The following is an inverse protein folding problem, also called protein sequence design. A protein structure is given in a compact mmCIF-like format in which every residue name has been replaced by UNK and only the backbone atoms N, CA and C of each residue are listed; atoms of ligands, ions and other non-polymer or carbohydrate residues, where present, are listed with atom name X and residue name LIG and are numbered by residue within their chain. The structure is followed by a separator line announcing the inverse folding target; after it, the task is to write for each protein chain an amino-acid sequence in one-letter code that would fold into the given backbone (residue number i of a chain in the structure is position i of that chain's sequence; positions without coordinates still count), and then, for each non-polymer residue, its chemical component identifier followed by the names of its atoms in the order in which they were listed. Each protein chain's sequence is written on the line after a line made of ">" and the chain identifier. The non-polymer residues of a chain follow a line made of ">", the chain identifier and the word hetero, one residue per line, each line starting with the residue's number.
data_IF_334213636457
#
_entry.id   IF_334213636457
#
_cell.length_a   1.000
_cell.length_b   1.000
_cell.length_c   1.000
_cell.angle_alpha   90.00
_cell.angle_beta   90.00
_cell.angle_gamma   90.00
#
_symmetry.space_group_name_H-M   'P 1'
#
loop_
_entity.id
_entity.type
_entity.pdbx_description
1 polymer ?
#
# COMPACT_ATOMS: atom_id res chain seq x y z
N UNK A 1 19.23 22.46 12.03
CA UNK A 1 17.92 22.36 12.34
C UNK A 1 17.52 21.29 12.72
N UNK A 2 17.72 21.09 14.34
CA UNK A 2 17.71 19.37 14.88
C UNK A 2 15.91 19.32 14.55
N UNK A 3 15.64 17.76 14.40
CA UNK A 3 14.92 17.44 13.98
C UNK A 3 14.31 16.82 15.04
N UNK A 4 13.86 16.48 15.83
CA UNK A 4 13.22 15.38 17.31
C UNK A 4 12.54 14.29 16.76
N UNK A 5 12.31 13.35 16.30
CA UNK A 5 11.81 12.27 16.10
C UNK A 5 11.33 11.32 17.32
N UNK A 6 10.26 11.22 17.51
CA UNK A 6 9.96 10.19 18.68
C UNK A 6 10.27 9.02 18.49
N UNK A 7 11.17 8.59 19.54
CA UNK A 7 11.74 7.15 19.40
C UNK A 7 10.55 6.05 18.37
N UNK A 8 11.14 5.59 17.67
CA UNK A 8 10.61 4.43 16.92
C UNK A 8 9.99 3.66 17.53
N UNK A 9 9.03 3.28 17.88
CA UNK A 9 7.84 2.16 18.98
C UNK A 9 8.12 1.15 18.28
N UNK A 10 8.98 0.67 16.70
CA UNK A 10 8.84 -0.56 16.41
C UNK A 10 10.68 -1.61 16.08
N UNK A 11 11.35 -0.34 16.94
CA UNK A 11 12.63 -1.36 17.05
C UNK A 11 13.25 -1.21 18.60
N UNK A 12 13.68 -2.11 19.11
CA UNK A 12 14.57 -1.65 20.11
C UNK A 12 16.53 -1.95 19.73
N UNK A 13 16.39 -1.66 17.91
CA UNK A 13 17.86 -0.98 17.29
C UNK A 13 17.77 0.12 17.48
N UNK A 14 19.39 0.31 17.63
CA UNK A 14 19.52 1.70 17.72
C UNK A 14 19.92 2.85 16.97
N UNK A 15 19.51 3.99 17.23
CA UNK A 15 19.30 4.81 16.25
C UNK A 15 20.92 4.94 15.31
N UNK A 16 20.40 4.67 14.30
CA UNK A 16 21.44 4.64 13.20
C UNK A 16 22.21 6.04 13.41
N UNK A 17 21.56 7.02 13.54
CA UNK A 17 21.85 8.45 13.36
C UNK A 17 22.62 8.87 14.44
N UNK A 18 22.95 8.14 15.27
CA UNK A 18 24.05 8.15 15.99
C UNK A 18 25.20 9.12 15.90
N UNK A 19 25.38 10.13 16.32
CA UNK A 19 25.75 11.58 15.25
C UNK A 19 27.24 11.00 14.58
N UNK A 20 27.25 10.42 13.46
CA UNK A 20 28.76 10.61 12.16
C UNK A 20 29.08 11.95 12.97
N UNK A 21 30.07 12.64 13.44
CA UNK A 21 31.15 13.59 13.12
C UNK A 21 31.49 13.58 11.78
N UNK A 22 31.01 14.08 10.72
CA UNK A 22 31.99 14.46 9.92
C UNK A 22 32.44 15.17 9.69
N UNK A 23 34.22 14.62 9.38
CA UNK A 23 35.81 15.58 9.60
C UNK A 23 36.19 15.80 8.18
N UNK A 24 36.00 14.61 7.07
CA UNK A 24 36.30 14.97 5.50
C UNK A 24 35.23 15.09 4.67
N UNK A 25 35.54 15.33 3.16
CA UNK A 25 34.34 15.17 2.36
C UNK A 25 33.72 14.05 2.06
N UNK A 26 35.16 12.96 1.86
CA UNK A 26 34.94 11.39 1.89
C UNK A 26 33.74 10.68 3.35
N UNK A 27 33.50 10.93 4.42
CA UNK A 27 33.15 10.85 5.39
C UNK A 27 31.71 11.65 4.93
N UNK A 28 31.58 12.78 4.45
CA UNK A 28 30.16 13.12 3.97
C UNK A 28 29.29 12.54 2.80
N UNK A 29 30.66 11.70 1.46
CA UNK A 29 29.92 11.19 0.34
C UNK A 29 29.43 9.68 1.32
N UNK A 30 30.44 8.80 1.75
CA UNK A 30 30.06 7.87 2.83
C UNK A 30 28.48 8.00 3.68
N UNK A 31 28.62 9.11 4.55
CA UNK A 31 27.43 9.49 5.27
C UNK A 31 26.27 9.30 3.92
N UNK A 32 26.13 10.39 3.04
CA UNK A 32 25.24 10.41 2.09
C UNK A 32 24.66 8.73 1.81
N UNK A 33 25.76 8.32 1.17
CA UNK A 33 25.13 6.84 0.52
C UNK A 33 24.87 6.44 1.30
N UNK A 34 24.88 5.99 2.67
CA UNK A 34 24.18 5.68 4.03
C UNK A 34 22.77 5.43 3.93
N UNK A 35 22.73 7.27 3.87
CA UNK A 35 21.31 7.81 4.29
C UNK A 35 20.43 7.52 2.84
N UNK A 36 21.26 7.20 1.97
CA UNK A 36 20.02 6.76 0.66
C UNK A 36 19.91 5.52 0.46
N UNK A 37 20.68 4.79 1.29
CA UNK A 37 20.46 3.43 1.37
C UNK A 37 19.72 2.64 2.50
N UNK A 38 19.27 3.28 3.55
CA UNK A 38 18.38 3.28 4.50
C UNK A 38 17.18 4.20 4.11
N UNK A 39 16.97 5.15 2.99
CA UNK A 39 16.18 5.66 2.58
C UNK A 39 15.36 4.91 1.43
N UNK A 40 16.12 3.86 0.77
CA UNK A 40 15.32 2.71 -0.10
C UNK A 40 14.88 1.92 0.83
N UNK A 41 15.39 1.26 1.93
CA UNK A 41 15.08 0.34 2.72
C UNK A 41 13.70 0.49 3.35
N UNK A 42 13.59 1.80 3.96
CA UNK A 42 12.20 2.77 4.47
C UNK A 42 11.32 2.29 3.23
N UNK A 43 11.39 3.24 2.09
CA UNK A 43 10.52 2.88 1.53
C UNK A 43 10.03 1.48 1.01
N UNK A 44 10.69 0.26 0.72
CA UNK A 44 10.71 -0.59 0.76
C UNK A 44 9.69 -1.55 1.60
N UNK A 45 10.49 -1.06 2.72
CA UNK A 45 9.87 -1.88 3.73
C UNK A 45 8.11 -0.77 4.42
N UNK A 46 8.25 0.10 3.70
CA UNK A 46 6.54 0.82 3.62
C UNK A 46 5.50 0.25 3.06
N UNK A 47 6.05 0.24 1.74
CA UNK A 47 5.64 -0.19 0.74
C UNK A 47 5.03 -2.09 0.99
N UNK A 48 5.98 -2.98 1.43
CA UNK A 48 5.78 -4.20 1.77
C UNK A 48 4.61 -4.87 3.10
N UNK A 49 4.88 -3.41 3.85
CA UNK A 49 3.72 -3.21 5.02
C UNK A 49 2.43 -3.09 4.30
N UNK A 50 2.53 -1.80 3.00
CA UNK A 50 1.14 -1.84 2.48
C UNK A 50 0.74 -2.47 1.68
N UNK A 51 1.38 -3.83 1.33
CA UNK A 51 0.92 -4.97 0.14
C UNK A 51 0.62 -6.15 1.47
N UNK A 52 0.64 -6.12 2.70
CA UNK A 52 -0.12 -6.91 3.51
C UNK A 52 -1.17 -6.23 4.09
N UNK A 53 -1.40 -4.83 3.80
CA UNK A 53 -2.37 -4.17 4.47
C UNK A 53 -3.10 -4.23 3.25
N UNK A 54 -3.32 -4.71 2.20
CA UNK A 54 -3.99 -4.43 0.85
C UNK A 54 -4.18 -6.81 0.87
N UNK A 55 -4.14 -7.36 1.05
CA UNK A 55 -4.53 -8.58 1.57
C UNK A 55 -5.15 -8.56 2.93
N UNK A 56 -4.79 -8.23 3.97
CA UNK A 56 -5.90 -8.30 5.01
C UNK A 56 -7.35 -7.30 5.02
N UNK A 57 -7.43 -6.11 4.16
CA UNK A 57 -7.88 -5.64 3.63
C UNK A 57 -9.23 -6.21 2.69
N UNK A 58 -8.70 -7.29 1.88
CA UNK A 58 -9.24 -7.76 0.05
C UNK A 58 -9.82 -9.09 1.77
N UNK A 59 -9.36 -9.83 2.09
CA UNK A 59 -9.89 -10.67 3.47
C UNK A 59 -11.10 -10.59 3.96
N UNK A 60 -11.01 -9.62 4.72
CA UNK A 60 -12.00 -8.59 5.61
C UNK A 60 -12.82 -8.61 4.24
N UNK A 61 -13.16 -7.68 3.65
CA UNK A 61 -13.84 -7.84 2.30
C UNK A 61 -14.46 -8.45 1.79
N UNK A 62 -13.86 -9.73 1.31
CA UNK A 62 -14.86 -10.99 1.28
C UNK A 62 -15.64 -11.79 2.07
N UNK A 63 -15.05 -11.62 3.05
CA UNK A 63 -15.70 -12.49 4.21
C UNK A 63 -16.55 -11.60 5.14
N UNK A 64 -16.92 -10.37 4.59
CA UNK A 64 -17.60 -9.20 5.15
C UNK A 64 -17.38 -9.20 6.89
N UNK A 65 -16.42 -9.42 7.24
CA UNK A 65 -15.61 -9.78 8.45
C UNK A 65 -15.33 -8.16 9.33
N UNK A 66 -16.03 -7.24 8.68
CA UNK A 66 -16.07 -5.30 9.13
C UNK A 66 -17.51 -5.54 9.29
N UNK A 67 -18.55 -6.57 9.35
CA UNK A 67 -19.67 -6.45 9.53
C UNK A 67 -19.92 -7.42 11.60
N UNK A 68 -18.67 -7.89 11.79
CA UNK A 68 -18.17 -8.44 13.22
C UNK A 68 -18.48 -7.17 14.15
N UNK A 69 -17.67 -5.97 13.51
CA UNK A 69 -17.47 -4.70 13.97
C UNK A 69 -18.80 -4.08 14.03
N UNK A 70 -20.09 -4.42 13.45
CA UNK A 70 -21.31 -2.94 13.53
C UNK A 70 -20.80 -2.18 12.49
N UNK A 71 -20.03 -2.80 11.39
CA UNK A 71 -20.23 -1.71 9.96
C UNK A 71 -20.87 -2.11 8.55
N UNK A 72 -21.61 -1.00 8.36
CA UNK A 72 -22.87 -1.57 7.65
C UNK A 72 -21.85 -1.65 6.05
N UNK A 73 -21.21 -1.39 5.50
CA UNK A 73 -20.19 -1.65 4.61
C UNK A 73 -18.45 -1.56 4.55
N UNK A 74 -17.94 -1.95 4.06
CA UNK A 74 -16.75 -2.17 4.30
C UNK A 74 -15.81 -0.90 3.88
N UNK A 75 -16.64 0.51 2.90
CA UNK A 75 -16.02 1.70 3.18
C UNK A 75 -16.25 2.58 4.31
N UNK A 76 -17.19 2.04 4.96
CA UNK A 76 -17.49 2.29 6.69
C UNK A 76 -16.21 2.01 7.54
N UNK A 77 -15.99 0.49 7.53
CA UNK A 77 -14.41 0.27 8.27
C UNK A 77 -13.33 0.76 7.68
N UNK A 78 -13.07 0.94 6.89
CA UNK A 78 -11.60 1.34 5.97
C UNK A 78 -11.62 2.61 6.31
N UNK A 79 -11.96 3.43 6.79
CA UNK A 79 -12.46 4.96 7.20
C UNK A 79 -11.72 4.94 8.84
N UNK A 80 -11.47 4.28 9.62
CA UNK A 80 -11.19 4.23 11.10
C UNK A 80 -9.64 3.85 10.47
N UNK A 81 -9.68 3.63 9.69
CA UNK A 81 -8.20 3.13 9.40
C UNK A 81 -7.54 4.33 8.75
N UNK A 82 -8.12 5.71 8.72
CA UNK A 82 -7.60 6.62 7.47
C UNK A 82 -7.42 6.56 6.04
N UNK A 83 -8.22 5.40 5.29
CA UNK A 83 -7.95 4.92 4.10
C UNK A 83 -9.03 5.53 3.41
N UNK A 84 -8.89 6.44 2.09
CA UNK A 84 -10.03 6.73 1.71
C UNK A 84 -10.50 6.25 0.42
N UNK A 85 -11.56 6.16 0.55
CA UNK A 85 -12.40 5.11 -0.74
C UNK A 85 -12.03 4.69 -1.33
N UNK A 86 -11.47 5.48 -2.57
CA UNK A 86 -10.42 5.48 -3.33
C UNK A 86 -9.38 4.64 -3.78
N UNK A 87 -8.80 4.91 -2.52
CA UNK A 87 -7.79 4.12 -2.18
C UNK A 87 -7.36 2.97 -2.07
N UNK A 88 -8.84 2.64 -1.31
CA UNK A 88 -9.69 1.49 -0.93
C UNK A 88 -9.78 0.28 -1.87
N UNK A 89 -10.34 0.58 -2.82
CA UNK A 89 -10.64 0.80 -4.40
C UNK A 89 -9.49 0.04 -5.19
N UNK A 90 -8.62 1.10 -5.39
CA UNK A 90 -7.37 0.87 -5.71
C UNK A 90 -6.75 -0.61 -5.11
N UNK A 91 -6.53 -0.62 -3.32
CA UNK A 91 -6.36 -1.62 -3.06
C UNK A 91 -7.24 -3.06 -3.05
N UNK A 92 -8.47 -2.84 -3.21
CA UNK A 92 -9.10 -4.06 -3.88
C UNK A 92 -8.81 -4.45 -5.60
N UNK A 93 -8.56 -3.90 -6.19
CA UNK A 93 -7.64 -4.26 -7.78
C UNK A 93 -6.49 -4.47 -7.35
N UNK A 94 -5.78 -4.30 -6.62
CA UNK A 94 -4.30 -4.68 -6.20
C UNK A 94 -4.19 -6.25 -6.02
N UNK A 95 -5.24 -6.57 -4.50
CA UNK A 95 -4.99 -7.71 -4.21
C UNK A 95 -5.91 -8.96 -5.30
N UNK A 96 -6.74 -8.29 -6.20
CA UNK A 96 -7.27 -8.94 -7.32
C UNK A 96 -6.35 -9.87 -8.08
N UNK A 97 -5.25 -8.70 -8.82
CA UNK A 97 -4.58 -8.80 -9.58
C UNK A 97 -3.41 -9.68 -9.11
N UNK A 98 -2.86 -9.81 -7.70
CA UNK A 98 -1.96 -10.45 -7.16
C UNK A 98 -2.64 -11.95 -6.67
N UNK A 99 -3.82 -12.67 -6.37
CA UNK A 99 -4.26 -13.55 -6.05
C UNK A 99 -4.87 -14.12 -7.37
N UNK A 100 -4.58 -13.44 -8.65
CA UNK A 100 -4.99 -14.12 -9.89
C UNK A 100 -3.48 -13.71 -10.55
N UNK A 101 -2.59 -13.52 -10.49
CA UNK A 101 -1.68 -13.80 -10.41
C UNK A 101 -0.85 -12.83 -11.63
N UNK A 102 -1.53 -11.72 -11.86
CA UNK A 102 -1.23 -10.40 -12.93
C UNK A 102 -0.22 -9.58 -12.44
N UNK A 103 0.10 -9.66 -11.38
CA UNK A 103 1.63 -9.10 -10.85
C UNK A 103 1.78 -10.20 -9.54
N UNK A 104 2.97 -9.97 -9.28
CA UNK A 104 3.74 -10.47 -8.39
C UNK A 104 4.22 -9.48 -7.15
N UNK A 105 3.84 -9.88 -5.97
CA UNK A 105 4.47 -9.44 -4.93
C UNK A 105 5.48 -8.21 -4.71
N UNK A 106 6.67 -9.09 -5.36
CA UNK A 106 8.08 -8.50 -5.24
C UNK A 106 8.37 -7.28 -6.36
N UNK A 107 7.10 -7.54 -7.10
CA UNK A 107 7.33 -6.18 -8.45
C UNK A 107 6.66 -4.94 -7.72
N UNK A 108 5.34 -5.64 -6.55
CA UNK A 108 5.05 -4.30 -6.05
C UNK A 108 5.73 -3.63 -4.89
N UNK A 109 6.38 -4.56 -4.44
CA UNK A 109 7.25 -3.69 -2.88
C UNK A 109 8.42 -2.99 -4.06
N UNK A 110 9.11 -3.20 -5.26
CA UNK A 110 10.03 -2.66 -6.18
C UNK A 110 10.21 -1.58 -6.42
N UNK A 111 8.50 -1.24 -7.13
CA UNK A 111 7.86 -0.50 -8.19
C UNK A 111 6.75 0.52 -7.51
N UNK A 112 6.62 0.37 -6.22
CA UNK A 112 5.61 0.59 -5.43
C UNK A 112 3.86 0.53 -5.45
N UNK A 113 2.74 0.88 -5.23
CA UNK A 113 1.70 1.14 -5.48
C UNK A 113 1.43 1.42 -6.74
N UNK A 114 1.46 2.88 -7.07
CA UNK A 114 1.62 3.60 -8.57
C UNK A 114 1.29 3.18 -9.18
N UNK A 115 2.71 2.59 -9.94
CA UNK A 115 2.98 1.89 -10.67
C UNK A 115 2.64 0.23 -10.99
N UNK A 116 2.76 -0.07 -10.20
CA UNK A 116 1.69 -1.07 -10.25
C UNK A 116 0.13 -1.55 -10.33
N UNK A 117 -0.43 -0.18 -9.82
CA UNK A 117 -1.38 -0.06 -10.24
C UNK A 117 -1.96 0.01 -12.46
N UNK A 118 -0.80 1.33 -12.18
CA UNK A 118 -0.77 1.58 -14.16
C UNK A 118 -0.84 0.39 -14.70
N UNK A 119 0.25 -0.76 -14.51
CA UNK A 119 0.87 -1.89 -15.14
C UNK A 119 -0.22 -2.71 -15.09
N UNK A 120 -1.44 -2.93 -13.87
CA UNK A 120 -2.58 -3.39 -14.38
C UNK A 120 -3.80 -3.26 -14.90
N UNK A 121 -3.83 -1.32 -15.08
CA UNK A 121 -4.88 -0.92 -16.21
C UNK A 121 -4.37 -1.11 -17.27
N UNK A 122 -3.22 -1.08 -17.47
CA UNK A 122 -2.49 -1.15 -19.27
C UNK A 122 -2.97 -2.86 -19.94
N UNK A 123 -3.18 -3.86 -18.66
CA UNK A 123 -3.50 -5.13 -18.86
C UNK A 123 -4.97 -5.38 -18.55
N UNK A 124 -6.13 -4.47 -18.21
CA UNK A 124 -7.42 -4.58 -18.26
C UNK A 124 -8.13 -5.08 -19.93
N UNK A 125 -7.77 -6.30 -20.20
CA UNK A 125 -8.96 -7.00 -21.33
C UNK A 125 -10.50 -6.93 -20.51
N UNK A 126 -11.43 -6.92 -21.84
CA UNK A 126 -12.82 -6.41 -21.55
C UNK A 126 -13.48 -7.39 -20.53
N UNK A 127 -12.88 -8.12 -19.59
CA UNK A 127 -13.98 -8.47 -18.59
C UNK A 127 -13.94 -7.57 -16.99
N UNK A 128 -13.77 -6.68 -16.95
CA UNK A 128 -13.55 -5.83 -15.85
C UNK A 128 -14.65 -4.84 -16.23
N UNK A 129 -14.98 -4.91 -17.56
CA UNK A 129 -15.99 -4.10 -18.59
C UNK A 129 -17.60 -4.07 -17.78
N UNK A 130 -17.70 -5.61 -17.52
CA UNK A 130 -19.03 -6.33 -17.32
C UNK A 130 -19.68 -5.63 -16.04
N UNK A 131 -18.80 -5.44 -15.07
CA UNK A 131 -19.48 -5.61 -13.71
C UNK A 131 -19.98 -4.01 -13.51
N UNK A 132 -19.51 -2.80 -14.33
CA UNK A 132 -19.99 -1.75 -14.60
C UNK A 132 -21.65 -1.78 -15.37
N UNK A 133 -21.87 -2.63 -15.97
CA UNK A 133 -23.23 -2.71 -17.06
C UNK A 133 -24.41 -3.55 -16.34
N UNK A 134 -24.34 -3.97 -15.61
CA UNK A 134 -25.18 -4.88 -14.75
C UNK A 134 -26.10 -3.89 -13.80
N UNK A 135 -25.43 -3.08 -13.48
CA UNK A 135 -27.04 -2.60 -12.57
C UNK A 135 -27.30 -1.09 -13.06
N UNK A 136 -27.88 -1.03 -14.37
CA UNK A 136 -28.47 0.07 -15.25
C UNK A 136 -29.21 -1.10 -15.82
N UNK A 137 -30.55 -0.83 -15.47
CA UNK A 137 -31.89 -1.58 -16.48
C UNK A 137 -32.37 -3.04 -16.05
N UNK A 138 -33.14 -2.74 -15.08
CA UNK A 138 -34.69 -3.57 -15.15
C UNK A 138 -35.45 -2.67 -14.72
N UNK A 139 -36.00 -1.92 -15.41
CA UNK A 139 -37.45 -1.61 -15.72
C UNK A 139 -38.16 -2.17 -16.09
N UNK A 140 -38.69 -3.49 -15.55
CA UNK A 140 -40.16 -4.05 -16.35
C UNK A 140 -41.20 -3.21 -16.31
N UNK A 141 -41.48 -3.00 -17.50
CA UNK A 141 -42.69 -2.43 -18.08
C UNK A 141 -43.85 -3.81 -18.22
N UNK A 142 -44.86 -3.55 -17.35
CA UNK A 142 -46.27 -4.56 -17.18
C UNK A 142 -47.15 -2.93 -17.49
#
# INVERSE_FOLDING_TARGET
>A
MKIELNKRVLSEEKDPDIEKKIITNEDAIAHYNSLKDRLKANFRKEIFHKVDNIRILKEIKDNEYYKLDGYKSFFAFVKDYNIARTQAYNYLKLATALQEGFIKEDYIIENGIHNSLDLIQDKESPTFKNQKKSNKTVKIST
#
